data_IF_341391875164
#
_entry.id   IF_341391875164
#
_cell.length_a   1.000
_cell.length_b   1.000
_cell.length_c   1.000
_cell.angle_alpha   90.00
_cell.angle_beta   90.00
_cell.angle_gamma   90.00
#
_symmetry.space_group_name_H-M   'P 1'
#
loop_
_entity.id
_entity.type
_entity.pdbx_description
1 polymer ?
#
# COMPACT_ATOMS: atom_id res chain seq x y z
N UNK A 1 -2.78 1.80 17.91
CA UNK A 1 -1.35 2.91 17.41
C UNK A 1 0.10 2.59 17.58
N UNK A 2 0.79 2.09 16.65
CA UNK A 2 1.92 1.17 17.22
C UNK A 2 2.41 0.33 16.08
N UNK A 3 3.99 -0.03 15.88
CA UNK A 3 3.91 -0.65 14.87
C UNK A 3 3.75 -2.54 15.07
N UNK A 4 3.52 -3.07 14.29
CA UNK A 4 3.05 -4.62 14.27
C UNK A 4 4.12 -5.17 13.36
N UNK A 5 4.91 -6.07 14.03
CA UNK A 5 6.00 -6.96 12.89
C UNK A 5 4.94 -8.38 12.42
N UNK A 6 5.82 -8.48 11.06
CA UNK A 6 5.32 -9.77 10.53
C UNK A 6 5.93 -11.17 11.60
N UNK A 7 5.56 -12.27 11.34
CA UNK A 7 6.22 -13.26 11.68
C UNK A 7 6.96 -13.82 11.30
N UNK A 8 7.11 -13.90 10.11
CA UNK A 8 7.80 -13.97 8.98
C UNK A 8 7.78 -12.30 7.90
N UNK A 9 9.16 -12.22 7.01
CA UNK A 9 9.51 -11.43 6.43
C UNK A 9 8.88 -11.55 5.22
N UNK A 10 8.27 -10.40 4.97
CA UNK A 10 6.77 -9.96 3.82
C UNK A 10 7.64 -9.34 1.95
N UNK A 11 7.14 -9.20 1.72
CA UNK A 11 7.67 -8.79 0.13
C UNK A 11 8.97 -7.80 -0.40
N UNK A 12 9.55 -7.96 -1.07
CA UNK A 12 10.27 -7.13 -1.42
C UNK A 12 9.88 -5.75 -2.11
N UNK A 13 10.01 -4.78 -1.81
CA UNK A 13 9.70 -3.26 -2.01
C UNK A 13 10.83 -2.41 -3.23
N UNK A 14 9.93 -2.24 -4.32
CA UNK A 14 11.39 -2.29 -5.75
C UNK A 14 11.41 -0.27 -4.89
N UNK A 15 11.75 -0.32 -3.78
CA UNK A 15 12.08 1.33 -3.54
C UNK A 15 13.93 1.61 -3.74
N UNK A 16 14.35 2.47 -4.80
CA UNK A 16 15.78 2.51 -5.18
C UNK A 16 16.26 3.67 -3.58
N UNK A 17 15.16 4.61 -3.33
CA UNK A 17 15.66 5.76 -2.33
C UNK A 17 15.09 6.29 -1.46
N UNK A 18 15.58 6.45 -0.05
CA UNK A 18 15.00 6.76 0.69
C UNK A 18 14.85 8.21 1.33
N UNK A 19 14.12 9.25 1.69
CA UNK A 19 14.56 10.47 2.23
C UNK A 19 13.69 10.47 3.89
N UNK A 20 14.86 10.80 4.49
CA UNK A 20 13.78 10.65 5.99
C UNK A 20 13.41 12.00 6.27
N UNK A 21 11.99 12.70 6.77
CA UNK A 21 11.73 13.42 7.31
C UNK A 21 11.34 13.57 8.91
N UNK A 22 11.66 12.40 9.43
CA UNK A 22 11.21 12.32 11.14
C UNK A 22 11.40 11.10 11.71
N UNK A 23 12.62 11.45 12.37
CA UNK A 23 13.10 10.00 13.59
C UNK A 23 12.13 10.20 14.74
N UNK A 24 11.41 9.07 14.76
CA UNK A 24 10.63 8.68 16.00
C UNK A 24 11.25 8.16 16.90
N UNK A 25 11.02 7.98 18.67
CA UNK A 25 11.46 8.09 19.43
C UNK A 25 12.20 6.28 19.87
N UNK A 26 11.63 5.49 18.85
CA UNK A 26 12.17 4.00 18.69
C UNK A 26 13.35 4.23 18.15
N UNK A 27 13.81 5.06 17.47
CA UNK A 27 15.10 5.07 16.69
C UNK A 27 14.79 4.69 15.43
N UNK A 28 13.45 4.23 15.15
CA UNK A 28 12.67 4.04 13.56
C UNK A 28 12.83 5.49 12.49
N UNK A 29 12.55 5.68 11.43
CA UNK A 29 12.19 7.07 11.05
C UNK A 29 11.28 6.57 9.75
N UNK A 30 10.42 7.94 9.78
CA UNK A 30 9.73 8.05 8.63
C UNK A 30 10.36 8.57 7.98
N UNK A 31 10.10 7.92 6.34
CA UNK A 31 10.84 8.43 5.01
C UNK A 31 9.57 8.48 3.60
N UNK A 32 10.15 9.46 3.05
CA UNK A 32 9.66 9.12 1.50
C UNK A 32 10.45 8.22 0.58
N UNK A 33 9.39 7.57 0.07
CA UNK A 33 10.63 6.38 -1.05
C UNK A 33 10.60 6.87 -2.65
N UNK A 34 11.20 6.84 -2.74
CA UNK A 34 11.67 7.39 -4.54
C UNK A 34 11.64 8.89 -4.68
N UNK A 35 11.59 9.49 -4.14
CA UNK A 35 10.66 11.38 -4.24
C UNK A 35 9.64 11.70 -4.66
N UNK A 36 8.71 10.18 -3.95
CA UNK A 36 7.44 10.97 -3.93
C UNK A 36 7.07 11.39 -2.78
N UNK A 37 6.46 12.45 -2.49
CA UNK A 37 6.29 12.77 -1.47
C UNK A 37 4.77 11.98 -1.14
N UNK A 38 4.24 11.63 -2.01
CA UNK A 38 2.43 10.15 -1.52
C UNK A 38 3.46 9.02 -0.60
N UNK A 39 4.49 8.53 -1.54
CA UNK A 39 5.10 7.35 -0.41
C UNK A 39 6.04 7.33 0.99
N UNK A 40 5.00 7.09 1.82
CA UNK A 40 5.89 6.96 3.25
C UNK A 40 6.28 5.63 3.98
N UNK A 41 7.14 5.57 4.54
CA UNK A 41 7.19 4.00 4.96
C UNK A 41 7.47 4.36 6.75
N UNK A 42 8.07 3.88 7.34
CA UNK A 42 8.53 3.14 8.61
C UNK A 42 9.93 2.37 8.73
N UNK A 43 11.01 3.64 8.59
CA UNK A 43 12.50 2.79 8.31
C UNK A 43 12.51 2.14 9.74
N UNK A 44 13.42 0.71 9.65
CA UNK A 44 13.65 0.25 11.06
C UNK A 44 14.96 0.03 10.84
N UNK A 45 15.83 0.52 12.05
CA UNK A 45 17.37 0.48 12.06
C UNK A 45 17.62 -0.98 11.79
N UNK A 46 18.87 -1.35 11.05
CA UNK A 46 19.63 -2.48 11.30
C UNK A 46 20.57 -2.27 12.79
N UNK A 47 20.98 -3.39 12.86
CA UNK A 47 22.10 -3.21 14.35
C UNK A 47 22.96 -2.13 13.79
N UNK A 48 23.70 -1.56 14.50
CA UNK A 48 24.39 0.24 14.63
C UNK A 48 23.89 0.72 13.60
N UNK A 49 22.43 0.49 12.81
CA UNK A 49 22.33 1.86 12.17
C UNK A 49 21.59 3.13 12.80
N UNK A 50 21.42 4.21 12.51
CA UNK A 50 20.88 5.48 13.50
C UNK A 50 20.38 6.12 12.15
N UNK A 51 19.45 6.78 12.42
CA UNK A 51 18.49 7.38 11.73
C UNK A 51 19.05 8.83 11.87
N UNK A 52 18.89 10.19 11.10
CA UNK A 52 18.78 11.51 11.68
C UNK A 52 17.55 12.01 9.97
N UNK A 53 17.30 13.02 10.93
CA UNK A 53 16.09 14.11 9.75
C UNK A 53 16.80 14.63 8.79
N UNK A 54 16.17 14.66 7.41
CA UNK A 54 16.98 14.45 6.28
C UNK A 54 17.96 13.87 5.67
N UNK A 55 17.69 12.96 5.99
CA UNK A 55 18.89 11.98 5.51
C UNK A 55 18.16 11.31 4.78
N UNK A 56 19.52 11.37 3.32
CA UNK A 56 18.63 11.00 1.91
C UNK A 56 19.77 9.23 2.29
N UNK A 57 19.44 8.42 1.77
CA UNK A 57 19.18 7.10 1.86
C UNK A 57 19.41 6.73 0.44
N UNK A 58 20.32 5.75 -0.65
CA UNK A 58 20.04 5.65 -1.62
C UNK A 58 20.86 4.18 -1.77
N UNK A 59 19.51 3.17 -2.17
CA UNK A 59 19.86 1.57 -2.55
C UNK A 59 21.17 1.41 -3.20
N UNK A 60 21.93 0.77 -2.96
CA UNK A 60 22.86 0.19 -4.24
C UNK A 60 22.15 -1.04 -4.19
N UNK A 61 22.79 -1.39 -5.88
CA UNK A 61 22.45 -2.58 -6.38
C UNK A 61 21.57 -4.13 -5.79
N UNK A 62 22.55 -4.25 -5.04
CA UNK A 62 22.23 -5.25 -4.21
C UNK A 62 21.52 -4.95 -2.69
N UNK A 63 21.08 -3.90 -2.76
CA UNK A 63 20.29 -4.00 -1.49
C UNK A 63 18.73 -3.69 -2.03
N UNK A 64 17.91 -4.32 -0.46
CA UNK A 64 16.54 -3.84 -1.18
C UNK A 64 15.64 -3.70 0.76
N UNK A 65 14.60 -2.89 0.02
CA UNK A 65 13.73 -2.85 1.37
C UNK A 65 12.37 -4.04 1.59
N UNK A 66 12.98 -4.71 2.55
CA UNK A 66 12.10 -5.80 2.97
C UNK A 66 11.08 -5.07 3.44
N UNK A 67 9.45 -5.32 3.18
CA UNK A 67 8.68 -5.50 4.24
C UNK A 67 8.39 -6.18 5.23
N UNK A 68 8.70 -5.87 6.29
CA UNK A 68 8.47 -6.46 8.21
C UNK A 68 7.44 -6.20 8.92
N UNK A 69 6.51 -5.38 8.66
CA UNK A 69 5.19 -5.07 9.19
C UNK A 69 4.86 -3.47 8.91
N UNK A 70 3.89 -3.24 10.02
CA UNK A 70 2.58 -2.63 9.69
C UNK A 70 3.20 -1.10 10.68
N UNK A 71 3.20 0.14 10.47
CA UNK A 71 2.87 0.96 11.12
C UNK A 71 1.87 1.95 11.46
N UNK A 72 1.05 1.92 12.34
CA UNK A 72 -0.05 2.50 12.69
C UNK A 72 0.06 4.03 13.59
N UNK A 73 -0.11 5.10 13.38
CA UNK A 73 0.53 6.54 13.58
C UNK A 73 -0.77 7.23 13.50
N UNK A 74 -1.44 8.38 14.27
CA UNK A 74 -1.97 9.40 14.39
C UNK A 74 -1.65 10.67 14.04
N UNK A 75 -2.31 11.91 13.02
CA UNK A 75 -1.53 12.88 12.55
C UNK A 75 -2.12 14.17 13.43
N UNK A 76 -1.36 15.24 13.71
CA UNK A 76 -1.86 16.36 14.74
C UNK A 76 -3.39 16.06 14.62
N UNK A 77 -3.91 15.78 13.42
CA UNK A 77 -5.77 16.74 12.97
C UNK A 77 -6.51 15.00 13.26
N UNK A 78 -5.77 14.39 14.39
CA UNK A 78 -6.39 12.67 14.54
C UNK A 78 -7.02 11.82 13.64
N UNK A 79 -5.94 12.29 12.35
CA UNK A 79 -6.31 11.37 11.41
C UNK A 79 -5.51 9.87 11.53
N UNK A 80 -5.86 8.86 11.94
CA UNK A 80 -4.97 7.83 11.87
C UNK A 80 -4.64 7.52 10.70
N UNK A 81 -3.32 7.06 10.39
CA UNK A 81 -2.65 6.06 8.90
C UNK A 81 -2.16 4.99 9.20
N UNK A 82 -1.93 4.62 8.43
CA UNK A 82 -0.87 2.89 7.95
C UNK A 82 0.39 3.71 7.08
N UNK A 83 1.68 2.79 7.29
CA UNK A 83 2.57 2.68 6.68
C UNK A 83 3.21 1.34 6.37
N UNK A 84 3.53 1.35 5.56
CA UNK A 84 4.69 0.06 5.59
C UNK A 84 5.83 0.03 6.43
N UNK A 85 6.41 -0.52 7.22
CA UNK A 85 7.51 -1.05 7.77
C UNK A 85 8.27 -1.80 7.55
N UNK A 86 9.68 -0.93 7.26
CA UNK A 86 10.63 -1.68 6.23
C UNK A 86 12.30 -1.98 6.50
N UNK A 87 12.82 -2.98 6.43
CA UNK A 87 14.43 -2.57 6.73
C UNK A 87 14.88 -2.80 5.51
N UNK A 88 15.95 -2.67 5.30
CA UNK A 88 16.82 -2.43 4.38
C UNK A 88 17.97 -3.76 4.60
N UNK A 89 18.06 -4.74 3.44
CA UNK A 89 18.60 -5.90 3.49
C UNK A 89 19.08 -6.32 2.52
N UNK A 90 20.65 -6.91 2.06
CA UNK A 90 22.18 -7.16 1.66
C UNK A 90 21.92 -8.25 1.13
N UNK A 91 21.95 -7.98 -0.32
CA UNK A 91 22.40 -9.83 -1.25
C UNK A 91 21.30 -10.56 -1.09
N UNK A 92 20.14 -10.06 -1.94
CA UNK A 92 18.88 -10.52 -2.59
C UNK A 92 18.87 -10.41 -3.94
N UNK A 93 18.69 -11.61 -4.53
CA UNK A 93 18.39 -11.97 -5.76
C UNK A 93 17.06 -12.04 -5.88
N UNK A 94 16.31 -11.31 -5.94
CA UNK A 94 14.64 -11.15 -5.95
C UNK A 94 14.15 -12.58 -6.57
N UNK A 95 13.09 -13.42 -5.78
CA UNK A 95 12.29 -14.48 -5.85
C UNK A 95 11.45 -14.02 -6.78
N UNK A 96 10.80 -14.88 -7.33
CA UNK A 96 9.26 -14.51 -7.89
C UNK A 96 8.37 -15.69 -7.00
N UNK A 97 7.31 -14.73 -5.95
CA UNK A 97 6.30 -14.78 -5.23
C UNK A 97 5.85 -16.53 -5.57
N UNK A 98 5.37 -16.96 -4.50
CA UNK A 98 4.39 -18.36 -4.13
C UNK A 98 3.94 -18.45 -2.75
N UNK A 99 3.07 -18.55 -2.98
CA UNK A 99 1.90 -19.05 -1.76
C UNK A 99 1.64 -18.40 -0.63
N UNK A 100 0.36 -18.50 0.41
CA UNK A 100 -0.74 -19.30 0.37
C UNK A 100 -1.82 -18.15 1.08
N UNK A 101 -2.91 -18.56 1.36
CA UNK A 101 -4.20 -17.84 1.98
C UNK A 101 -4.66 -17.74 3.74
N UNK A 102 -4.97 -16.73 4.10
CA UNK A 102 -5.93 -16.14 5.39
C UNK A 102 -7.29 -15.65 5.39
N UNK A 103 -8.11 -15.69 6.12
CA UNK A 103 -9.23 -15.31 6.08
C UNK A 103 -10.17 -14.18 5.98
N UNK A 104 -10.48 -14.05 4.85
CA UNK A 104 -11.42 -12.33 4.98
C UNK A 104 -13.08 -12.42 5.37
N UNK A 105 -13.04 -11.29 6.13
CA UNK A 105 -14.12 -10.49 6.60
C UNK A 105 -15.10 -10.29 5.79
N UNK A 106 -16.30 -11.22 5.49
CA UNK A 106 -16.93 -10.39 4.21
C UNK A 106 -18.23 -9.54 4.34
N UNK A 107 -17.82 -8.50 5.32
CA UNK A 107 -19.28 -7.60 5.68
C UNK A 107 -19.36 -6.79 4.33
N UNK A 108 -20.47 -6.48 3.97
CA UNK A 108 -20.78 -5.47 3.07
C UNK A 108 -20.71 -5.59 1.45
N UNK A 109 -20.12 -6.89 1.85
CA UNK A 109 -19.30 -7.27 -0.02
C UNK A 109 -20.44 -8.58 -0.14
N UNK A 110 -20.95 -8.13 -1.69
CA UNK A 110 -21.01 -8.75 -3.06
C UNK A 110 -21.03 -9.06 -4.28
N UNK A 111 -20.68 -10.65 -4.27
CA UNK A 111 -20.15 -11.36 -5.13
C UNK A 111 -20.80 -10.85 -6.50
N UNK A 112 -20.79 -11.47 -7.49
CA UNK A 112 -21.21 -11.66 -8.65
C UNK A 112 -21.04 -13.27 -9.10
N UNK A 113 -21.68 -13.86 -9.54
CA UNK A 113 -21.17 -15.04 -10.40
C UNK A 113 -20.33 -15.59 -11.45
N UNK A 114 -20.54 -14.22 -12.24
CA UNK A 114 -19.38 -13.75 -13.42
C UNK A 114 -19.06 -12.54 -13.60
N UNK A 115 -17.75 -12.18 -13.94
CA UNK A 115 -17.24 -11.13 -14.13
C UNK A 115 -18.09 -10.28 -15.26
N UNK A 116 -18.52 -8.42 -14.38
CA UNK A 116 -18.74 -8.12 -15.15
C UNK A 116 -18.27 -7.02 -15.71
N UNK A 117 -18.32 -5.94 -16.37
CA UNK A 117 -18.42 -4.95 -17.32
C UNK A 117 -16.50 -4.14 -16.65
N UNK A 118 -15.53 -4.28 -17.62
CA UNK A 118 -14.47 -3.51 -17.67
C UNK A 118 -14.56 -1.76 -17.38
N UNK A 119 -14.18 -1.92 -15.74
CA UNK A 119 -14.47 -0.32 -15.29
C UNK A 119 -13.19 0.73 -15.69
N UNK A 120 -12.00 0.13 -15.76
CA UNK A 120 -10.99 0.91 -16.29
C UNK A 120 -9.89 0.24 -16.72
N UNK A 121 -8.90 0.55 -17.59
CA UNK A 121 -7.66 0.02 -17.79
C UNK A 121 -6.24 0.60 -16.92
N UNK A 122 -6.94 1.70 -16.30
CA UNK A 122 -5.68 2.71 -15.67
C UNK A 122 -5.61 2.55 -14.43
N UNK A 123 -4.32 2.81 -13.76
CA UNK A 123 -3.91 2.13 -12.36
C UNK A 123 -4.78 3.09 -11.59
N UNK A 124 -4.54 2.65 -10.23
CA UNK A 124 -5.46 3.15 -9.19
C UNK A 124 -4.37 3.53 -7.65
N UNK A 125 -4.80 4.21 -7.06
CA UNK A 125 -3.81 4.69 -5.87
C UNK A 125 -4.64 4.10 -4.72
N UNK A 126 -4.25 3.49 -4.14
CA UNK A 126 -5.24 2.96 -2.40
C UNK A 126 -4.99 4.52 -1.91
N UNK A 127 -6.62 4.84 -1.27
CA UNK A 127 -6.95 5.73 -0.43
C UNK A 127 -7.34 5.67 1.09
N UNK A 128 -7.56 4.22 1.41
CA UNK A 128 -7.44 3.76 2.64
C UNK A 128 -7.79 2.21 2.23
N UNK A 129 -6.57 1.73 3.53
CA UNK A 129 -6.72 -0.07 3.62
C UNK A 129 -8.05 -0.51 4.92
N UNK A 130 -8.82 -1.34 4.42
CA UNK A 130 -9.79 -1.65 5.62
C UNK A 130 -9.13 -2.12 6.57
N UNK A 131 -9.93 -2.64 7.77
CA UNK A 131 -9.63 -3.80 8.89
C UNK A 131 -9.53 -5.25 8.31
N UNK A 132 -10.56 -5.52 6.93
CA UNK A 132 -10.27 -7.10 6.47
C UNK A 132 -8.97 -6.94 5.62
N UNK A 133 -7.94 -6.46 5.87
CA UNK A 133 -6.64 -5.91 4.37
C UNK A 133 -7.42 -5.60 2.97
N UNK A 134 -8.23 -5.50 2.48
CA UNK A 134 -8.89 -4.98 1.62
C UNK A 134 -8.19 -3.11 1.22
N UNK A 135 -8.28 -2.73 0.15
CA UNK A 135 -7.86 -1.24 -0.73
C UNK A 135 -9.01 -0.65 -0.67
N UNK A 136 -9.54 0.52 -0.59
CA UNK A 136 -10.59 1.25 -1.23
C UNK A 136 -9.16 1.96 -1.85
N UNK A 137 -9.66 2.49 -3.74
CA UNK A 137 -8.64 2.85 -4.32
C UNK A 137 -9.39 3.54 -5.55
N UNK A 138 -8.66 4.59 -5.40
CA UNK A 138 -9.30 5.57 -6.62
C UNK A 138 -8.46 5.44 -8.31
N UNK A 139 -9.28 5.49 -8.86
CA UNK A 139 -8.60 5.28 -10.09
C UNK A 139 -7.48 6.50 -10.79
N UNK A 140 -6.49 6.83 -11.04
CA UNK A 140 -5.32 7.60 -11.65
C UNK A 140 -6.08 7.98 -12.83
N UNK A 141 -6.12 9.38 -12.64
CA UNK A 141 -6.16 10.33 -14.09
C UNK A 141 -5.08 10.33 -14.98
N UNK A 142 -3.94 10.91 -14.37
CA UNK A 142 -3.09 11.21 -14.74
C UNK A 142 -1.90 11.38 -13.75
N UNK A 143 -0.78 11.58 -14.10
CA UNK A 143 0.46 12.39 -13.34
C UNK A 143 1.27 13.25 -13.96
N UNK A 144 1.39 14.26 -13.41
CA UNK A 144 1.78 15.65 -14.00
C UNK A 144 2.98 15.87 -12.73
N UNK A 145 4.38 15.87 -12.86
CA UNK A 145 5.63 16.39 -12.22
C UNK A 145 5.33 15.26 -10.99
N UNK A 146 5.41 14.36 -10.90
CA UNK A 146 5.29 13.27 -9.85
C UNK A 146 3.85 13.78 -8.95
N UNK A 147 2.71 14.50 -9.38
CA UNK A 147 2.21 14.25 -8.66
C UNK A 147 0.38 13.17 -9.03
N UNK A 148 0.10 12.78 -8.39
CA UNK A 148 -1.09 11.81 -8.64
C UNK A 148 -2.22 12.73 -8.58
N UNK A 149 -3.01 12.34 -9.65
CA UNK A 149 -4.02 12.57 -9.96
C UNK A 149 -5.34 12.12 -10.03
N UNK A 150 -5.84 11.94 -8.84
CA UNK A 150 -7.23 10.89 -8.91
C UNK A 150 -8.33 11.10 -9.65
N UNK A 151 -8.90 10.31 -10.47
CA UNK A 151 -10.90 10.46 -11.07
C UNK A 151 -11.67 10.30 -9.79
N UNK A 152 -13.41 10.23 -10.26
CA UNK A 152 -14.16 10.09 -9.18
C UNK A 152 -14.55 8.48 -9.07
N UNK A 153 -13.48 7.52 -9.87
CA UNK A 153 -13.87 5.93 -10.17
C UNK A 153 -13.13 5.59 -8.76
N UNK A 154 -14.12 5.42 -7.57
CA UNK A 154 -13.51 4.23 -5.86
C UNK A 154 -13.79 3.12 -6.11
N UNK A 155 -12.80 2.71 -6.03
CA UNK A 155 -12.99 0.65 -6.58
C UNK A 155 -12.84 -0.05 -4.80
N UNK A 156 -13.12 -0.61 -4.98
CA UNK A 156 -12.28 -2.53 -3.70
C UNK A 156 -11.82 -3.36 -4.53
N UNK A 157 -10.44 -3.52 -4.15
CA UNK A 157 -9.75 -4.57 -4.48
C UNK A 157 -9.34 -5.53 -3.38
N UNK A 158 -9.77 -6.49 -2.97
CA UNK A 158 -9.39 -7.65 -2.48
C UNK A 158 -8.30 -7.95 -2.18
N UNK A 159 -8.19 -7.78 -0.74
CA UNK A 159 -6.77 -8.04 -0.25
C UNK A 159 -6.57 -9.51 -0.52
N UNK A 160 -5.47 -10.48 -1.22
CA UNK A 160 -5.36 -11.50 -1.97
C UNK A 160 -4.41 -11.80 -0.56
N UNK A 161 -4.11 -12.86 0.28
CA UNK A 161 -3.30 -13.35 1.12
C UNK A 161 -1.59 -12.99 1.20
N UNK A 162 -1.15 -12.60 1.53
CA UNK A 162 0.75 -11.51 1.24
C UNK A 162 -0.04 -9.94 0.39
N UNK A 163 -1.16 -9.51 0.37
CA UNK A 163 -1.63 -8.40 -0.31
C UNK A 163 -0.98 -7.69 1.15
N UNK A 164 -0.34 -7.08 0.90
CA UNK A 164 -0.27 -5.68 2.29
C UNK A 164 -0.60 -4.36 1.73
N UNK A 165 -1.87 -3.96 1.46
CA UNK A 165 -2.30 -2.46 0.98
C UNK A 165 -1.63 -1.75 2.23
N UNK A 166 -1.35 -0.76 1.13
CA UNK A 166 -1.27 0.62 2.17
C UNK A 166 -1.45 1.97 1.41
N UNK A 167 -1.60 2.76 2.47
CA UNK A 167 -2.17 4.92 2.00
C UNK A 167 -1.11 4.89 1.18
N UNK A 168 -1.81 5.59 -0.63
CA UNK A 168 -1.01 6.15 -1.26
C UNK A 168 -0.30 4.96 -2.40
N UNK A 169 -0.51 3.64 -1.98
CA UNK A 169 -0.10 3.20 -2.99
C UNK A 169 -0.34 2.58 -4.31
N UNK A 170 0.46 2.50 -5.61
CA UNK A 170 0.00 2.71 -6.91
C UNK A 170 -0.22 1.51 -7.25
N UNK A 171 -1.52 0.56 -7.24
CA UNK A 171 -1.68 -0.81 -8.06
C UNK A 171 -1.77 -0.06 -9.52
N UNK A 172 -0.90 -1.11 -10.14
CA UNK A 172 -0.31 -0.83 -11.95
C UNK A 172 -1.47 -2.01 -12.05
N UNK A 173 -2.31 -1.72 -13.20
CA UNK A 173 -3.40 -2.59 -13.99
C UNK A 173 -2.04 -2.81 -15.07
N UNK A 174 -1.84 -4.82 -14.99
CA UNK A 174 -1.54 -5.07 -15.78
C UNK A 174 -1.62 -5.00 -17.56
N UNK A 175 -0.11 -4.99 -18.59
CA UNK A 175 -0.90 -4.36 -19.55
C UNK A 175 -1.54 -5.53 -20.48
N UNK A 176 -2.37 -5.15 -21.08
CA UNK A 176 -3.58 -5.83 -21.76
C UNK A 176 -4.74 -6.17 -21.02
N UNK A 177 -4.80 -6.09 -19.83
CA UNK A 177 -5.73 -6.32 -18.78
C UNK A 177 -6.67 -5.43 -18.55
N UNK A 178 -7.67 -4.96 -17.53
CA UNK A 178 -8.61 -4.06 -17.05
C UNK A 178 -8.91 -4.54 -15.68
N UNK A 179 -8.87 -3.43 -14.86
CA UNK A 179 -9.98 -3.38 -13.74
C UNK A 179 -11.41 -3.75 -14.03
N UNK A 180 -11.69 -5.24 -14.13
CA UNK A 180 -12.74 -5.81 -14.31
C UNK A 180 -13.98 -5.73 -12.88
N UNK A 181 -15.00 -5.49 -12.74
CA UNK A 181 -16.27 -5.55 -11.46
C UNK A 181 -16.51 -7.04 -11.56
N UNK A 182 -16.65 -7.52 -10.71
CA UNK A 182 -16.90 -8.79 -9.59
C UNK A 182 -17.67 -8.48 -8.28
N UNK A 183 -17.84 -7.60 -8.05
CA UNK A 183 -19.07 -7.81 -7.03
C UNK A 183 -19.37 -6.28 -7.22
N UNK A 184 -20.25 -5.68 -5.59
CA UNK A 184 -20.31 -4.48 -5.10
C UNK A 184 -19.51 -4.77 -3.25
N UNK A 185 -19.63 -3.53 -2.96
CA UNK A 185 -18.83 -3.45 -1.57
C UNK A 185 -19.62 -2.02 -1.19
N UNK A 186 -20.59 -2.12 -0.37
CA UNK A 186 -21.29 -1.47 0.50
C UNK A 186 -20.60 -0.38 1.68
N UNK A 187 -20.74 0.43 1.84
CA UNK A 187 -19.77 1.01 3.22
C UNK A 187 -20.69 2.19 3.55
N UNK A 188 -20.74 2.63 5.38
CA UNK A 188 -20.89 3.91 5.52
C UNK A 188 -19.78 5.14 5.69
N UNK A 189 -20.35 6.05 4.61
CA UNK A 189 -19.17 7.64 5.04
C UNK A 189 -19.95 8.43 5.33
N UNK A 190 -19.62 8.88 6.63
CA UNK A 190 -20.33 10.54 6.87
C UNK A 190 -21.94 10.43 7.01
N UNK A 191 -22.44 9.20 7.32
CA UNK A 191 -23.65 9.27 7.95
C UNK A 191 -24.68 8.97 6.47
N UNK A 192 -23.84 8.04 5.71
CA UNK A 192 -24.54 8.01 4.00
C UNK A 192 -24.02 6.94 3.53
N UNK A 193 -24.92 6.19 2.69
CA UNK A 193 -24.03 4.89 2.24
C UNK A 193 -23.70 4.52 0.80
N UNK A 194 -22.79 4.54 0.57
CA UNK A 194 -21.44 4.34 -0.45
C UNK A 194 -21.80 2.75 -0.96
N UNK A 195 -21.67 2.94 -2.19
CA UNK A 195 -21.27 1.87 -2.86
C UNK A 195 -20.91 1.65 -4.20
N UNK A 196 -20.10 1.05 -4.27
CA UNK A 196 -18.38 0.74 -5.12
C UNK A 196 -18.35 -0.30 -5.76
N UNK A 197 -17.51 -0.44 -7.02
CA UNK A 197 -17.45 -2.01 -7.42
C UNK A 197 -16.11 -2.45 -6.97
N UNK A 198 -16.49 -3.73 -6.66
CA UNK A 198 -15.41 -4.44 -6.19
C UNK A 198 -14.69 -4.89 -7.69
N UNK A 199 -13.24 -4.91 -7.90
CA UNK A 199 -12.56 -5.17 -9.38
C UNK A 199 -11.44 -6.58 -8.97
N UNK A 200 -11.38 -7.02 -9.55
CA UNK A 200 -10.07 -7.36 -10.09
C UNK A 200 -9.49 -7.28 -11.54
N UNK A 201 -7.78 -7.50 -11.76
CA UNK A 201 -7.26 -7.40 -12.93
C UNK A 201 -7.28 -8.64 -13.50
N UNK A 202 -8.27 -8.61 -14.41
CA UNK A 202 -8.02 -9.61 -16.00
C UNK A 202 -8.36 -9.19 -16.90
#
# INVERSE_FOLDING_TARGET
IGLEMFEEPGDYMEYSQFKVFQVVSSGCALAHADESFGTIVLMIPNENQQFYDDQKIVLKSDQCAQHVGTYRYSTKMDIEKTVPAVRIIDGVELPKSNKTISAKNNSGKTLFDKPGECVSRKNFEVQKVLESGDAIALEIRETIGGHIFTSDLEVLILAHEGDNFYDKQVIKVPKGKCARQIGNYRYEEYGSTKVIPIVTFK
#
